data_IF_520531835697
#
_entry.id   IF_520531835697
#
_cell.length_a   1.000
_cell.length_b   1.000
_cell.length_c   1.000
_cell.angle_alpha   90.00
_cell.angle_beta   90.00
_cell.angle_gamma   90.00
#
_symmetry.space_group_name_H-M   'P 1'
#
loop_
_entity.id
_entity.type
_entity.pdbx_description
1 polymer ?
#
# COMPACT_ATOMS: atom_id res chain seq x y z
N UNK A 1 25.70 -73.16 -0.11
CA UNK A 1 26.34 -72.05 -0.51
C UNK A 1 25.61 -70.96 -2.28
N UNK A 2 26.14 -69.73 -1.28
CA UNK A 2 26.10 -68.77 -1.54
C UNK A 2 24.60 -67.98 -2.21
N UNK A 3 24.57 -66.49 -0.73
CA UNK A 3 24.77 -65.57 -0.84
C UNK A 3 24.14 -65.06 -1.93
N UNK A 4 22.79 -63.79 -1.48
CA UNK A 4 22.81 -62.58 -1.51
C UNK A 4 22.16 -61.45 -0.75
N UNK A 5 22.70 -60.73 0.29
CA UNK A 5 22.25 -60.07 1.13
C UNK A 5 21.47 -58.48 0.24
N UNK A 6 19.95 -58.46 0.17
CA UNK A 6 20.28 -57.41 0.09
C UNK A 6 19.43 -56.53 1.18
N UNK A 7 20.48 -55.86 1.71
CA UNK A 7 20.64 -54.63 2.43
C UNK A 7 19.45 -53.49 1.97
N UNK A 8 17.79 -53.56 2.90
CA UNK A 8 17.03 -52.39 2.59
C UNK A 8 17.40 -51.05 3.50
N UNK A 9 18.16 -50.69 3.10
CA UNK A 9 18.37 -48.77 3.57
C UNK A 9 17.00 -47.99 3.68
N UNK A 10 16.33 -48.33 4.85
CA UNK A 10 15.30 -47.31 4.84
C UNK A 10 15.99 -46.04 5.44
N UNK A 11 15.99 -45.17 4.32
CA UNK A 11 16.02 -43.52 4.12
C UNK A 11 15.10 -43.18 4.83
N UNK A 12 14.57 -43.05 6.18
CA UNK A 12 13.79 -42.04 6.53
C UNK A 12 13.79 -40.78 5.99
N UNK A 13 13.89 -40.22 5.27
CA UNK A 13 13.36 -39.39 4.73
C UNK A 13 11.99 -38.69 5.38
N UNK A 14 12.55 -38.53 6.79
CA UNK A 14 11.75 -37.87 7.96
C UNK A 14 12.00 -36.29 6.78
N UNK A 15 10.89 -36.32 5.85
CA UNK A 15 10.62 -34.93 5.18
C UNK A 15 10.60 -33.24 6.28
N UNK A 16 11.89 -32.67 6.62
CA UNK A 16 11.29 -31.79 6.76
C UNK A 16 10.71 -30.71 6.01
N UNK A 17 9.24 -30.93 6.45
CA UNK A 17 7.77 -30.30 6.23
C UNK A 17 7.86 -29.41 7.08
N UNK A 18 8.96 -28.02 6.70
CA UNK A 18 8.75 -26.95 7.90
C UNK A 18 7.21 -26.74 8.62
N UNK A 19 7.58 -27.25 9.81
CA UNK A 19 6.01 -26.39 10.21
C UNK A 19 5.44 -25.40 9.65
N UNK A 20 4.45 -25.53 9.27
CA UNK A 20 3.53 -24.62 8.28
C UNK A 20 3.51 -23.73 9.05
N UNK A 21 3.15 -22.34 9.05
CA UNK A 21 3.43 -20.77 9.39
C UNK A 21 1.52 -21.02 10.29
N UNK A 22 0.92 -22.25 10.06
CA UNK A 22 -0.85 -21.90 10.13
C UNK A 22 -0.91 -21.92 11.99
N UNK A 23 -0.11 -21.70 12.51
CA UNK A 23 -0.15 -21.14 14.44
C UNK A 23 0.13 -20.17 14.48
N UNK A 24 0.83 -19.16 14.00
CA UNK A 24 1.05 -17.87 13.72
C UNK A 24 -0.24 -17.02 13.76
N UNK A 25 -1.32 -17.61 13.18
CA UNK A 25 -2.39 -16.60 12.41
C UNK A 25 -3.38 -16.32 13.04
N UNK A 26 -3.47 -16.69 14.31
CA UNK A 26 -4.87 -16.10 14.83
C UNK A 26 -4.70 -15.93 16.27
N UNK A 27 -3.88 -15.05 16.80
CA UNK A 27 -3.83 -14.31 17.87
C UNK A 27 -4.51 -13.15 17.40
N UNK A 28 -5.36 -12.36 17.75
CA UNK A 28 -5.50 -11.30 17.72
C UNK A 28 -4.61 -10.59 18.34
N UNK A 29 -3.65 -10.01 17.71
CA UNK A 29 -2.88 -9.44 18.58
C UNK A 29 -3.42 -8.07 19.11
N UNK A 30 -3.82 -7.99 20.42
CA UNK A 30 -4.65 -6.64 21.20
C UNK A 30 -3.59 -5.21 20.59
N UNK A 31 -2.13 -5.89 20.59
CA UNK A 31 -1.49 -4.51 20.30
C UNK A 31 -1.26 -4.40 18.88
N UNK A 32 -1.95 -4.67 17.73
CA UNK A 32 -1.85 -5.10 16.26
C UNK A 32 -2.24 -3.17 16.12
N UNK A 33 -1.60 -2.40 15.33
CA UNK A 33 -2.05 -1.31 14.87
C UNK A 33 -3.09 -1.14 13.75
N UNK A 34 -4.13 -0.44 14.42
CA UNK A 34 -5.43 -0.41 13.46
C UNK A 34 -5.45 -0.79 11.75
N UNK A 35 -5.95 -1.79 11.08
CA UNK A 35 -5.92 -1.67 9.20
C UNK A 35 -4.78 -2.23 8.81
N UNK A 36 -3.92 -3.00 9.87
CA UNK A 36 -2.47 -3.60 9.64
C UNK A 36 -2.10 -5.20 9.73
N UNK A 37 -1.17 -5.08 8.54
CA UNK A 37 -1.47 -6.86 8.55
C UNK A 37 0.34 -7.02 9.35
N UNK A 38 0.44 -8.01 10.52
CA UNK A 38 1.94 -8.00 10.90
C UNK A 38 2.71 -8.79 9.73
N UNK A 39 4.11 -8.26 9.69
CA UNK A 39 5.07 -9.07 8.55
C UNK A 39 5.74 -9.86 9.46
N UNK A 40 7.04 -9.25 10.01
CA UNK A 40 7.61 -9.89 10.97
C UNK A 40 8.58 -8.98 12.35
N UNK A 41 8.68 -9.46 13.43
CA UNK A 41 9.49 -8.71 14.44
C UNK A 41 8.54 -7.62 14.89
N UNK A 42 8.44 -6.55 15.07
CA UNK A 42 7.76 -5.58 15.25
C UNK A 42 7.16 -4.41 14.08
N UNK A 43 7.04 -4.89 13.04
CA UNK A 43 6.87 -4.86 12.14
C UNK A 43 5.53 -4.97 11.12
N UNK A 44 4.77 -4.16 10.74
CA UNK A 44 3.41 -4.27 10.31
C UNK A 44 2.77 -3.34 9.35
N UNK A 45 2.37 -3.53 8.12
CA UNK A 45 2.01 -2.53 7.37
C UNK A 45 0.31 -2.70 7.11
N UNK A 46 -0.05 -1.87 6.28
CA UNK A 46 -1.38 -1.38 5.71
C UNK A 46 -1.77 -2.51 4.47
N UNK A 47 -2.72 -2.77 4.96
CA UNK A 47 -3.66 -4.32 4.22
C UNK A 47 -4.15 -3.66 3.05
N UNK A 48 -4.27 -2.24 2.68
CA UNK A 48 -4.41 -1.84 1.17
C UNK A 48 -3.68 -0.36 0.88
N UNK A 49 -3.96 0.27 0.22
CA UNK A 49 -3.17 1.80 0.13
C UNK A 49 -4.00 2.92 0.79
N UNK A 50 -3.57 3.38 1.42
CA UNK A 50 -4.17 4.81 1.99
C UNK A 50 -5.92 5.63 0.94
N UNK A 51 -6.57 5.66 1.84
CA UNK A 51 -8.25 5.56 0.93
C UNK A 51 -7.94 6.86 1.11
N UNK A 52 -9.39 7.39 0.27
CA UNK A 52 -9.57 8.53 0.02
C UNK A 52 -10.02 9.22 1.95
N UNK A 53 -10.90 8.57 2.00
CA UNK A 53 -11.66 8.14 3.35
C UNK A 53 -10.42 8.72 4.32
N UNK A 54 -9.56 8.26 4.59
CA UNK A 54 -8.50 8.36 5.47
C UNK A 54 -7.89 9.39 5.89
N UNK A 55 -6.99 9.99 4.38
CA UNK A 55 -6.69 11.24 3.90
C UNK A 55 -7.73 12.38 4.00
N UNK A 56 -9.40 12.21 3.74
CA UNK A 56 -9.95 13.18 4.42
C UNK A 56 -10.62 13.04 5.60
N UNK A 57 -10.27 11.96 6.48
CA UNK A 57 -9.65 12.09 8.29
C UNK A 57 -9.35 13.23 8.67
N UNK A 58 -8.01 12.89 8.07
CA UNK A 58 -6.76 13.62 8.30
C UNK A 58 -6.72 15.07 7.80
N UNK A 59 -7.52 15.56 6.65
CA UNK A 59 -8.01 17.06 6.53
C UNK A 59 -8.78 17.95 7.47
N UNK A 60 -9.85 16.87 7.93
CA UNK A 60 -10.88 16.95 8.97
C UNK A 60 -10.26 17.46 10.70
N UNK A 61 -9.27 16.64 10.51
CA UNK A 61 -8.33 16.74 11.54
C UNK A 61 -7.73 18.18 11.67
N UNK A 62 -6.89 18.70 10.23
CA UNK A 62 -6.29 19.70 10.67
C UNK A 62 -6.96 21.20 10.87
N UNK A 63 -8.47 20.69 9.59
CA UNK A 63 -8.93 22.07 9.66
C UNK A 63 -9.77 22.22 11.00
N UNK A 64 -9.95 20.95 11.88
CA UNK A 64 -10.12 21.42 13.29
C UNK A 64 -9.90 21.76 14.17
N UNK A 65 -8.51 21.64 14.11
CA UNK A 65 -6.95 21.97 15.11
C UNK A 65 -6.21 22.89 14.91
N UNK A 66 -5.65 23.74 13.46
CA UNK A 66 -5.59 24.93 12.79
C UNK A 66 -6.14 25.58 12.23
N UNK A 67 -7.68 25.43 12.04
CA UNK A 67 -8.04 25.74 11.25
C UNK A 67 -8.25 26.05 9.64
N UNK A 68 -8.94 26.07 8.87
CA UNK A 68 -9.42 25.96 7.38
C UNK A 68 -8.79 27.15 6.62
N UNK A 69 -7.94 28.18 7.08
CA UNK A 69 -7.39 28.98 6.57
C UNK A 69 -5.95 29.05 6.79
N UNK A 70 -5.47 27.66 8.12
CA UNK A 70 -4.26 27.75 8.46
C UNK A 70 -3.40 27.02 6.83
N UNK A 71 -2.02 27.01 7.20
CA UNK A 71 -1.04 27.25 6.07
C UNK A 71 -1.10 25.51 6.20
N UNK A 72 -1.14 25.07 7.56
CA UNK A 72 -1.10 22.96 7.65
C UNK A 72 -2.12 22.79 6.97
N UNK A 73 -3.33 22.91 7.20
CA UNK A 73 -4.60 22.69 6.09
C UNK A 73 -4.23 22.96 5.14
N UNK A 74 -4.07 24.08 4.20
CA UNK A 74 -4.17 24.52 2.96
C UNK A 74 -2.77 23.77 2.08
N UNK A 75 -1.29 23.33 2.79
CA UNK A 75 -0.14 22.57 2.45
C UNK A 75 -0.34 21.46 1.83
N UNK A 76 -1.62 21.01 3.14
CA UNK A 76 -1.80 19.54 2.78
C UNK A 76 -3.38 18.82 1.96
N UNK A 77 -3.87 20.17 1.30
CA UNK A 77 -4.88 19.91 0.11
C UNK A 77 -3.87 18.95 -0.79
N UNK A 78 -5.02 17.88 -1.42
CA UNK A 78 -4.27 17.17 -2.84
C UNK A 78 -4.85 18.15 -3.77
N UNK A 79 -3.62 17.59 -4.63
CA UNK A 79 -3.78 18.46 -5.96
C UNK A 79 -4.44 17.62 -7.36
N UNK A 80 -6.31 18.04 -7.14
CA UNK A 80 -7.01 17.40 -7.63
C UNK A 80 -6.88 17.48 -9.44
N UNK A 81 -6.39 18.43 -9.51
CA UNK A 81 -6.13 18.83 -10.97
C UNK A 81 -5.41 17.56 -12.13
N UNK A 82 -4.84 16.93 -11.43
CA UNK A 82 -3.49 15.07 -11.62
C UNK A 82 -4.83 14.75 -12.71
N UNK A 83 -5.91 14.69 -12.16
CA UNK A 83 -7.10 14.19 -13.06
C UNK A 83 -7.69 14.47 -14.79
N UNK A 84 -7.03 16.16 -14.81
CA UNK A 84 -7.33 16.87 -15.85
C UNK A 84 -6.98 16.14 -16.85
N UNK A 85 -7.24 16.32 -18.46
CA UNK A 85 -6.45 15.15 -19.37
C UNK A 85 -6.43 16.42 -20.35
N UNK A 86 -5.91 17.03 -21.15
CA UNK A 86 -5.90 17.97 -22.75
C UNK A 86 -6.95 17.22 -23.44
N UNK A 87 -7.27 16.02 -24.06
CA UNK A 87 -7.93 15.31 -25.02
C UNK A 87 -8.81 14.63 -24.13
N UNK A 88 -9.44 14.61 -23.21
CA UNK A 88 -10.20 13.77 -22.17
C UNK A 88 -11.73 14.28 -21.90
N UNK A 89 -12.46 14.61 -20.93
CA UNK A 89 -13.62 14.95 -20.44
C UNK A 89 -13.34 14.30 -19.23
N UNK A 90 -12.30 14.91 -18.55
CA UNK A 90 -12.27 13.75 -16.81
C UNK A 90 -12.60 15.06 -15.66
N UNK A 91 -13.12 16.17 -15.92
CA UNK A 91 -13.77 16.79 -15.17
C UNK A 91 -14.50 16.47 -13.34
N UNK A 92 -15.45 15.52 -14.02
CA UNK A 92 -16.07 14.72 -12.73
C UNK A 92 -14.82 14.03 -11.74
N UNK A 93 -13.52 13.14 -12.26
CA UNK A 93 -12.80 13.25 -11.33
C UNK A 93 -11.96 14.28 -10.39
N UNK A 94 -12.22 15.23 -11.34
CA UNK A 94 -11.49 16.42 -10.77
C UNK A 94 -12.22 17.18 -9.29
N UNK A 95 -13.78 16.95 -9.55
CA UNK A 95 -14.41 17.44 -8.88
C UNK A 95 -14.74 16.66 -7.42
N UNK A 96 -15.04 15.50 -8.17
CA UNK A 96 -15.53 13.88 -7.01
C UNK A 96 -14.64 12.95 -6.66
N UNK A 97 -13.57 12.77 -7.49
CA UNK A 97 -13.03 11.45 -7.06
C UNK A 97 -12.35 11.50 -5.56
N UNK A 98 -11.89 12.54 -5.16
CA UNK A 98 -11.33 13.03 -3.47
C UNK A 98 -12.51 13.13 -2.49
N UNK A 99 -13.52 14.06 -3.07
CA UNK A 99 -14.58 14.71 -2.05
C UNK A 99 -15.69 13.79 -2.01
N UNK A 100 -16.36 13.22 -3.21
CA UNK A 100 -17.77 12.11 -2.85
C UNK A 100 -17.48 10.77 -2.77
N UNK A 101 -18.85 10.08 -1.69
CA UNK A 101 -18.42 9.34 -0.60
C UNK A 101 -18.63 8.02 -1.65
N UNK A 102 -18.92 8.06 -3.14
CA UNK A 102 -18.49 6.63 -3.90
C UNK A 102 -17.02 6.40 -3.85
N UNK A 103 -16.18 7.08 -4.09
CA UNK A 103 -14.56 7.01 -3.75
C UNK A 103 -13.69 7.04 -2.74
N UNK A 104 -15.13 7.22 -1.70
CA UNK A 104 -14.46 6.67 -0.30
C UNK A 104 -13.04 5.49 -0.10
N UNK A 105 -13.90 4.27 -0.87
CA UNK A 105 -12.83 2.93 -0.68
C UNK A 105 -11.74 3.32 -2.04
N UNK A 106 -11.77 4.43 -2.45
CA UNK A 106 -10.66 4.23 -3.44
C UNK A 106 -8.70 4.86 -2.84
N UNK A 107 -7.86 4.20 -3.62
CA UNK A 107 -6.94 4.71 -3.39
C UNK A 107 -6.46 6.51 -3.18
N UNK A 108 -6.25 6.99 -2.05
CA UNK A 108 -5.47 8.04 -2.07
C UNK A 108 -4.63 8.80 -2.93
N UNK A 109 -4.75 9.33 -4.66
CA UNK A 109 -3.69 10.23 -5.14
C UNK A 109 -3.38 11.67 -5.07
N UNK A 110 -2.72 11.88 -6.04
CA UNK A 110 -3.00 13.62 -6.11
C UNK A 110 -2.15 13.90 -5.15
N UNK A 111 -1.35 13.44 -4.28
CA UNK A 111 -0.50 13.88 -2.86
C UNK A 111 1.38 13.71 -3.31
N UNK A 112 1.69 15.04 -2.47
CA UNK A 112 2.93 14.84 -2.52
C UNK A 112 3.88 14.02 -1.39
N UNK A 113 5.22 13.80 -1.71
CA UNK A 113 5.82 13.18 -0.75
C UNK A 113 5.97 13.38 0.75
N UNK A 114 6.11 15.08 0.63
CA UNK A 114 6.07 15.72 1.86
C UNK A 114 4.78 15.20 2.63
N UNK A 115 3.70 15.81 1.98
CA UNK A 115 2.21 15.67 1.94
C UNK A 115 1.96 14.66 2.89
N UNK A 116 2.51 13.28 2.33
CA UNK A 116 2.41 11.68 2.55
C UNK A 116 3.32 11.58 3.79
N UNK A 117 4.68 12.08 4.15
CA UNK A 117 5.28 11.80 5.10
C UNK A 117 4.44 12.63 6.31
N UNK A 118 3.91 13.89 6.13
CA UNK A 118 3.23 14.54 7.00
C UNK A 118 2.03 13.96 7.81
N UNK A 119 1.35 13.43 6.59
CA UNK A 119 0.06 12.34 7.08
C UNK A 119 0.52 10.94 7.54
N UNK A 120 1.65 10.66 7.54
CA UNK A 120 2.60 9.37 8.12
C UNK A 120 2.34 9.78 9.71
N UNK A 121 3.47 10.82 9.84
CA UNK A 121 3.40 11.86 11.60
C UNK A 121 2.23 11.85 11.56
N UNK A 122 1.10 12.19 11.34
CA UNK A 122 -0.35 12.76 12.12
C UNK A 122 -1.02 11.34 12.56
N UNK A 123 -1.18 10.32 11.81
CA UNK A 123 -1.29 8.87 11.91
C UNK A 123 -0.82 8.43 13.22
N UNK A 124 0.80 8.88 13.17
CA UNK A 124 1.47 8.16 14.80
C UNK A 124 0.71 8.70 15.53
N UNK A 125 0.71 10.24 15.45
CA UNK A 125 0.05 10.96 17.31
C UNK A 125 -1.84 10.10 17.27
N UNK A 126 -2.15 10.37 16.05
CA UNK A 126 -3.47 9.67 16.15
C UNK A 126 -3.79 8.42 17.12
N UNK A 127 -3.21 7.38 16.17
CA UNK A 127 -3.01 5.82 16.95
C UNK A 127 -2.55 5.45 18.24
N UNK A 128 -1.23 6.32 18.56
CA UNK A 128 -1.19 6.98 20.10
C UNK A 128 -1.91 7.08 20.88
N UNK A 129 -2.68 8.47 20.69
CA UNK A 129 -3.57 8.94 21.47
C UNK A 129 -4.39 7.83 21.80
N UNK A 130 -5.03 7.10 20.90
CA UNK A 130 -5.76 5.90 20.88
C UNK A 130 -5.52 4.49 21.96
N UNK A 131 -4.22 4.43 21.80
CA UNK A 131 -3.61 3.90 22.39
C UNK A 131 -3.44 3.92 24.17
N UNK A 132 -3.65 5.40 24.31
CA UNK A 132 -3.59 6.00 25.97
C UNK A 132 -5.08 6.35 25.92
N UNK A 133 -5.82 6.45 25.20
CA UNK A 133 -7.14 6.53 26.01
C UNK A 133 -7.76 5.09 26.38
N UNK A 134 -7.41 3.90 25.52
CA UNK A 134 -7.61 2.58 25.26
C UNK A 134 -7.04 2.05 26.45
N UNK A 135 -5.72 2.53 26.89
CA UNK A 135 -5.05 1.54 28.10
C UNK A 135 -5.43 3.04 29.22
N UNK A 136 -6.27 3.29 29.30
CA UNK A 136 -6.98 4.43 30.38
C UNK A 136 -6.21 5.29 30.92
N UNK A 137 -4.75 5.27 30.00
CA UNK A 137 -3.71 6.68 30.68
C UNK A 137 -4.43 7.94 30.74
N UNK A 138 -5.04 8.39 29.47
CA UNK A 138 -6.17 9.29 29.12
C UNK A 138 -7.66 9.00 29.75
N UNK A 139 -8.44 9.92 29.58
CA UNK A 139 -10.03 9.59 29.26
C UNK A 139 -9.94 10.49 28.29
N UNK A 140 -11.13 10.32 26.58
CA UNK A 140 -11.60 10.31 26.22
C UNK A 140 -12.25 12.16 26.21
N UNK A 141 -13.19 12.41 27.27
CA UNK A 141 -13.29 13.70 27.71
C UNK A 141 -11.80 14.90 27.31
N UNK A 142 -10.75 14.05 28.65
CA UNK A 142 -9.39 15.26 27.96
C UNK A 142 -9.00 15.05 26.52
N UNK A 143 -8.99 14.26 25.97
CA UNK A 143 -8.87 13.96 24.46
C UNK A 143 -9.37 14.73 23.55
N UNK A 144 -10.83 15.17 23.71
CA UNK A 144 -11.73 15.79 23.19
C UNK A 144 -11.72 17.15 23.04
N UNK A 145 -11.16 17.85 24.58
CA UNK A 145 -11.25 19.41 24.90
C UNK A 145 -9.69 19.85 23.79
N UNK A 146 -9.65 20.79 23.36
CA UNK A 146 -8.69 21.46 22.30
C UNK A 146 -8.09 22.37 22.86
N UNK A 147 -8.21 22.34 24.25
CA UNK A 147 -7.57 23.20 25.19
C UNK A 147 -6.08 22.25 25.64
N UNK A 148 -6.63 21.26 25.68
CA UNK A 148 -5.31 19.80 26.28
C UNK A 148 -4.59 19.73 25.16
N UNK A 149 -4.41 19.91 23.65
CA UNK A 149 -3.72 19.60 22.92
C UNK A 149 -2.29 19.82 23.08
N UNK A 150 -1.81 20.83 23.13
CA UNK A 150 -0.25 21.08 23.79
C UNK A 150 0.13 20.25 24.62
N UNK A 151 -0.38 19.92 25.76
CA UNK A 151 -0.11 19.06 26.81
C UNK A 151 -0.10 17.56 26.32
N UNK A 152 -1.09 17.02 25.75
CA UNK A 152 -1.41 15.69 24.77
C UNK A 152 0.16 15.63 23.47
N UNK A 153 0.61 16.62 23.46
CA UNK A 153 1.73 16.99 22.40
C UNK A 153 2.79 16.48 23.13
N UNK A 154 2.95 16.86 24.56
CA UNK A 154 4.20 16.60 24.97
C UNK A 154 3.98 15.16 25.71
N UNK A 155 2.91 14.52 26.09
CA UNK A 155 2.87 13.44 26.37
C UNK A 155 2.95 12.55 25.42
N UNK A 156 2.98 12.67 24.12
CA UNK A 156 3.08 11.71 22.87
C UNK A 156 4.53 11.74 22.60
N UNK A 157 5.12 12.83 22.75
CA UNK A 157 6.69 12.54 23.09
C UNK A 157 7.22 11.69 23.69
N UNK A 158 6.42 11.40 24.78
CA UNK A 158 7.60 10.13 25.91
C UNK A 158 6.76 9.10 25.94
N UNK A 159 5.47 8.91 24.97
CA UNK A 159 4.74 7.32 24.99
C UNK A 159 4.29 7.34 24.08
N UNK A 160 4.97 6.97 22.66
CA UNK A 160 5.56 6.52 21.21
C UNK A 160 5.45 5.30 21.51
N UNK A 161 4.43 4.54 21.22
CA UNK A 161 4.12 2.94 21.10
C UNK A 161 3.77 2.61 19.41
N UNK A 162 3.64 3.14 18.85
CA UNK A 162 4.32 3.35 17.24
C UNK A 162 4.40 4.21 16.47
N UNK A 163 4.89 4.00 15.03
CA UNK A 163 5.45 4.75 14.69
C UNK A 163 5.29 4.81 12.91
N UNK A 164 4.32 5.20 12.11
CA UNK A 164 4.12 5.32 10.75
C UNK A 164 5.29 6.01 10.07
N UNK A 165 5.45 5.49 9.05
CA UNK A 165 6.27 5.98 7.85
C UNK A 165 5.63 5.08 6.42
N UNK A 166 6.70 5.91 5.53
CA UNK A 166 6.60 5.30 4.07
C UNK A 166 7.45 4.16 4.46
N UNK A 167 6.93 3.02 3.70
CA UNK A 167 7.89 1.34 3.72
C UNK A 167 9.67 1.91 3.25
N UNK A 168 10.10 0.76 3.34
CA UNK A 168 11.59 0.71 2.57
C UNK A 168 11.26 0.07 0.95
N UNK A 169 12.29 0.05 0.49
CA UNK A 169 11.97 -0.60 -0.96
C UNK A 169 11.73 -2.10 -0.37
N UNK A 170 13.22 -2.96 0.39
CA UNK A 170 12.90 -4.25 0.68
C UNK A 170 12.16 -4.61 1.60
N UNK A 171 11.12 -3.45 2.58
CA UNK A 171 9.90 -4.00 3.35
C UNK A 171 8.81 -4.01 2.84
N UNK A 172 8.60 -3.09 1.29
CA UNK A 172 7.68 -2.90 0.70
C UNK A 172 7.84 -4.70 -0.31
N UNK A 173 8.96 -5.06 -0.90
CA UNK A 173 9.24 -6.20 -1.01
C UNK A 173 9.09 -7.39 -0.51
N UNK A 174 9.30 -7.45 0.87
CA UNK A 174 9.16 -8.46 1.66
C UNK A 174 7.68 -8.35 1.45
N UNK A 175 6.71 -7.20 1.59
CA UNK A 175 5.22 -7.33 2.05
C UNK A 175 4.69 -8.08 1.08
N UNK A 176 5.29 -7.95 -0.37
CA UNK A 176 4.66 -7.77 -1.98
C UNK A 176 4.55 -9.27 -2.28
N UNK A 177 6.01 -9.91 -1.58
CA UNK A 177 5.81 -11.48 -1.88
C UNK A 177 4.93 -12.45 -1.16
N UNK A 178 4.86 -11.97 -0.04
CA UNK A 178 3.33 -12.89 1.02
C UNK A 178 4.05 -13.96 1.29
N UNK A 179 5.18 -14.06 1.36
CA UNK A 179 5.99 -15.75 2.03
C UNK A 179 6.47 -16.57 0.65
N UNK A 180 6.08 -15.98 -0.84
CA UNK A 180 6.75 -16.86 -1.40
C UNK A 180 7.47 -16.23 -2.25
N UNK A 181 9.14 -17.14 -2.44
CA UNK A 181 10.32 -16.87 -3.16
C UNK A 181 10.31 -16.60 -4.12
N UNK A 182 11.27 -15.74 -5.18
CA UNK A 182 11.79 -15.48 -6.25
C UNK A 182 10.50 -15.69 -7.34
N UNK A 183 8.68 -14.84 -7.10
CA UNK A 183 8.09 -14.47 -7.40
C UNK A 183 8.02 -12.75 -8.48
N UNK A 184 7.53 -13.02 -9.50
CA UNK A 184 7.69 -11.74 -10.10
C UNK A 184 6.36 -10.99 -9.75
N UNK A 185 5.53 -11.63 -9.24
CA UNK A 185 3.84 -10.80 -8.81
C UNK A 185 3.78 -11.39 -7.47
N UNK A 186 3.36 -10.43 -6.91
CA UNK A 186 2.42 -10.86 -5.37
C UNK A 186 1.44 -12.00 -4.94
N UNK A 187 1.10 -12.36 -6.08
CA UNK A 187 0.72 -14.05 -7.14
C UNK A 187 1.15 -14.82 -7.01
N UNK A 188 3.04 -14.58 -7.55
CA UNK A 188 3.74 -15.98 -7.83
C UNK A 188 3.93 -14.86 -9.30
N UNK A 189 3.09 -15.83 -10.28
CA UNK A 189 3.31 -15.57 -11.52
C UNK A 189 4.32 -16.70 -12.44
N UNK A 190 4.17 -16.74 -13.38
CA UNK A 190 5.26 -15.56 -14.50
C UNK A 190 3.95 -14.80 -15.32
N UNK A 191 2.45 -15.10 -15.06
CA UNK A 191 1.25 -14.74 -16.00
C UNK A 191 0.79 -13.48 -15.06
N UNK A 192 0.00 -12.42 -15.58
CA UNK A 192 -0.50 -11.34 -14.95
C UNK A 192 -2.45 -11.88 -14.58
N UNK A 193 -2.09 -13.52 -15.34
CA UNK A 193 -3.86 -14.03 -15.20
C UNK A 193 -4.15 -15.04 -14.42
N UNK A 194 -4.84 -15.52 -13.90
CA UNK A 194 -5.29 -17.18 -13.00
C UNK A 194 -5.67 -17.84 -13.82
N UNK A 195 -5.96 -19.19 -13.05
CA UNK A 195 -6.10 -20.49 -14.12
C UNK A 195 -7.38 -20.02 -14.52
N UNK A 196 -8.47 -19.08 -14.53
CA UNK A 196 -9.59 -18.60 -15.28
C UNK A 196 -9.77 -17.62 -16.36
N UNK A 197 -8.29 -17.34 -16.41
CA UNK A 197 -8.03 -16.30 -17.20
C UNK A 197 -8.38 -14.32 -16.77
N UNK A 198 -8.57 -14.72 -15.56
CA UNK A 198 -9.01 -12.98 -14.95
C UNK A 198 -7.54 -12.04 -14.51
N UNK A 199 -7.32 -11.09 -14.93
CA UNK A 199 -6.29 -10.36 -14.32
C UNK A 199 -6.81 -10.31 -12.81
N UNK A 200 -5.66 -10.78 -12.14
CA UNK A 200 -5.29 -9.96 -10.59
C UNK A 200 -4.65 -8.97 -10.66
N UNK A 201 -4.53 -8.03 -10.97
CA UNK A 201 -4.63 -6.77 -10.61
C UNK A 201 -5.22 -5.64 -11.50
N UNK A 202 -5.05 -4.55 -11.46
CA UNK A 202 -5.59 -3.17 -12.25
C UNK A 202 -4.43 -2.56 -12.97
N UNK A 203 -4.74 -2.29 -14.43
CA UNK A 203 -3.25 -1.99 -14.83
C UNK A 203 -3.18 -1.48 -16.39
N UNK A 204 -2.37 -1.19 -17.23
CA UNK A 204 -2.74 -1.14 -18.73
C UNK A 204 -2.66 -1.69 -19.56
N UNK A 205 -3.67 -2.74 -19.52
CA UNK A 205 -3.61 -3.71 -20.70
C UNK A 205 -3.27 -3.74 -21.59
N UNK A 206 -1.72 -3.63 -22.12
CA UNK A 206 -1.31 -3.69 -23.67
C UNK A 206 -0.75 -5.43 -23.61
N UNK A 207 -0.67 -5.84 -25.25
CA UNK A 207 -0.17 -6.82 -25.54
C UNK A 207 1.52 -6.39 -25.55
N UNK A 208 1.88 -7.81 -25.44
CA UNK A 208 3.90 -8.03 -25.46
C UNK A 208 4.31 -7.14 -26.74
N UNK A 209 3.64 -7.45 -27.71
CA UNK A 209 3.92 -6.71 -29.39
C UNK A 209 3.99 -5.24 -29.06
N UNK A 210 3.34 -4.44 -28.19
CA UNK A 210 3.25 -2.98 -28.30
C UNK A 210 4.14 -2.40 -26.98
N UNK A 211 4.79 -3.15 -26.31
CA UNK A 211 5.33 -2.50 -25.48
C UNK A 211 6.84 -2.74 -25.57
N UNK A 212 8.16 -2.25 -26.07
CA UNK A 212 9.47 -2.03 -26.56
C UNK A 212 10.47 -1.47 -25.09
N UNK A 213 11.66 -2.21 -25.41
CA UNK A 213 12.64 -1.89 -24.32
C UNK A 213 13.16 -0.87 -24.93
N UNK A 214 13.26 0.84 -24.29
CA UNK A 214 13.99 1.95 -24.85
C UNK A 214 15.41 2.51 -24.37
N UNK A 215 16.47 1.83 -24.77
CA UNK A 215 17.47 2.14 -24.80
C UNK A 215 18.28 3.45 -23.86
N UNK A 216 17.43 4.37 -24.52
CA UNK A 216 17.56 5.69 -24.18
C UNK A 216 16.82 6.34 -22.65
N UNK A 217 15.86 5.55 -22.12
CA UNK A 217 15.18 5.85 -20.74
C UNK A 217 15.27 4.94 -20.06
N UNK A 218 16.36 4.01 -20.69
CA UNK A 218 16.43 2.60 -19.66
C UNK A 218 15.06 1.51 -19.29
N UNK A 219 14.24 1.98 -19.70
CA UNK A 219 12.63 1.27 -19.18
C UNK A 219 11.90 0.90 -20.48
N UNK A 220 11.40 0.29 -20.17
CA UNK A 220 9.82 -0.18 -21.21
C UNK A 220 9.04 0.41 -21.51
N UNK A 221 8.79 0.78 -22.89
CA UNK A 221 7.66 1.99 -23.49
C UNK A 221 6.21 1.47 -24.23
N UNK A 222 5.60 1.84 -24.15
CA UNK A 222 4.55 1.81 -25.13
C UNK A 222 4.38 2.50 -26.39
N UNK A 223 4.23 1.29 -27.58
CA UNK A 223 4.69 2.01 -28.57
C UNK A 223 3.32 2.00 -29.35
N UNK A 224 2.53 1.18 -28.91
CA UNK A 224 1.25 1.57 -29.54
C UNK A 224 0.20 1.55 -28.06
N UNK A 225 -0.36 2.23 -28.39
CA UNK A 225 -1.87 2.95 -27.30
C UNK A 225 -2.92 2.28 -27.31
N UNK A 226 -2.95 1.40 -28.27
CA UNK A 226 -4.58 0.64 -28.66
C UNK A 226 -4.69 -0.38 -27.80
N UNK A 227 -5.57 -0.22 -26.73
CA UNK A 227 -5.85 -0.75 -25.67
C UNK A 227 -6.39 -2.12 -25.99
N UNK A 228 -5.87 -2.99 -26.24
CA UNK A 228 -7.20 -4.73 -26.73
C UNK A 228 -7.74 -4.72 -25.54
N UNK A 229 -8.82 -3.78 -24.86
CA UNK A 229 -9.71 -4.43 -24.50
C UNK A 229 -9.67 -4.43 -22.58
N UNK A 230 -10.14 -3.45 -21.87
CA UNK A 230 -10.40 -3.63 -20.73
C UNK A 230 -10.95 -4.99 -20.20
N UNK A 231 -10.19 -5.35 -19.44
CA UNK A 231 -10.51 -6.70 -18.92
C UNK A 231 -9.85 -6.98 -17.40
N UNK A 232 -9.61 -5.73 -16.81
CA UNK A 232 -9.14 -6.27 -15.77
C UNK A 232 -10.29 -5.37 -14.33
N UNK A 233 -11.30 -5.23 -14.97
CA UNK A 233 -12.54 -4.70 -14.77
C UNK A 233 -12.44 -3.54 -13.84
N UNK A 234 -11.51 -2.36 -14.57
CA UNK A 234 -11.92 -0.67 -14.25
C UNK A 234 -11.07 0.05 -15.23
N UNK A 235 -11.89 0.89 -15.55
CA UNK A 235 -11.08 2.05 -16.11
C UNK A 235 -10.22 3.13 -15.97
N UNK A 236 -10.30 3.17 -14.75
CA UNK A 236 -8.90 4.07 -13.82
C UNK A 236 -8.76 3.33 -12.68
N UNK A 237 -8.88 3.99 -11.39
CA UNK A 237 -8.29 2.83 -10.31
C UNK A 237 -9.51 2.42 -9.81
N UNK A 238 -9.09 1.10 -8.64
CA UNK A 238 -10.82 0.56 -8.63
C UNK A 238 -9.84 0.73 -6.99
N UNK A 239 -11.54 0.02 -6.23
CA UNK A 239 -11.69 0.13 -4.64
C UNK A 239 -10.20 -0.82 -3.91
N UNK A 240 -9.75 -0.22 -3.18
CA UNK A 240 -8.85 -1.08 -2.52
C UNK A 240 -8.66 -2.27 -1.95
N UNK A 241 -9.62 -2.72 -2.02
CA UNK A 241 -9.81 -4.37 -1.83
C UNK A 241 -10.79 -4.89 -2.86
N UNK A 242 -10.50 -4.78 -4.28
CA UNK A 242 -10.93 -5.17 -5.53
C UNK A 242 -10.25 -6.64 -6.02
N UNK A 243 -8.85 -7.17 -5.74
CA UNK A 243 -8.07 -8.01 -6.26
C UNK A 243 -8.17 -8.68 -4.98
N UNK A 244 -7.63 -9.75 -5.48
CA UNK A 244 -6.68 -10.84 -4.49
C UNK A 244 -6.00 -10.58 -3.69
N UNK A 245 -5.49 -10.45 -2.25
CA UNK A 245 -4.84 -10.54 -1.71
C UNK A 245 -3.80 -11.42 -1.63
N UNK A 246 -2.60 -11.03 -1.55
CA UNK A 246 -1.25 -11.86 -1.24
C UNK A 246 -1.23 -12.79 0.04
N UNK A 247 -0.78 -13.66 0.17
CA UNK A 247 -0.48 -14.52 1.58
C UNK A 247 -0.04 -14.07 2.88
N UNK A 248 -0.27 -12.95 2.78
CA UNK A 248 0.00 -12.02 4.16
C UNK A 248 -1.78 -11.56 4.10
N UNK A 249 -2.57 -11.34 3.35
CA UNK A 249 -3.44 -10.63 3.39
C UNK A 249 -3.43 -9.61 2.74
N UNK A 250 -2.40 -8.66 2.23
CA UNK A 250 -2.17 -7.69 1.68
C UNK A 250 -2.80 -7.51 -0.21
N UNK A 251 -3.87 -6.20 0.07
CA UNK A 251 -4.14 -6.22 -1.36
C UNK A 251 -3.78 -5.36 -2.16
N UNK A 252 -3.80 -5.22 -3.49
CA UNK A 252 -2.74 -4.44 -4.34
C UNK A 252 -1.52 -3.96 -4.54
N UNK A 253 -0.80 -4.99 -3.66
CA UNK A 253 0.80 -4.71 -3.97
C UNK A 253 1.32 -4.47 -5.52
N UNK A 254 0.45 -5.27 -6.27
CA UNK A 254 0.78 -4.65 -7.62
C UNK A 254 -0.74 -4.06 -8.38
N UNK A 255 -0.29 -2.76 -8.97
CA UNK A 255 -1.11 -2.34 -10.24
C UNK A 255 -2.49 -1.56 -8.91
N UNK A 256 -3.83 -0.86 -9.57
CA UNK A 256 -3.80 -0.13 -8.65
C UNK A 256 -3.31 1.28 -8.82
N UNK A 257 -2.57 1.58 -8.08
CA UNK A 257 -1.66 3.17 -7.97
C UNK A 257 -0.49 2.31 -7.72
N UNK A 258 0.85 3.08 -8.19
CA UNK A 258 1.95 2.56 -7.75
C UNK A 258 2.50 3.59 -6.03
N UNK A 259 3.35 2.86 -5.63
CA UNK A 259 3.27 3.17 -4.05
C UNK A 259 4.68 4.12 -3.94
N UNK A 260 4.27 5.15 -3.36
CA UNK A 260 5.62 5.95 -2.74
C UNK A 260 6.40 5.31 -1.38
N UNK A 261 7.66 4.87 -1.59
CA UNK A 261 8.57 4.54 -0.78
C UNK A 261 9.57 5.58 -0.21
N UNK A 262 10.04 4.59 1.13
CA UNK A 262 11.15 5.92 2.06
C UNK A 262 12.16 6.32 1.16
N UNK A 263 12.15 6.20 0.17
CA UNK A 263 13.34 6.27 -1.22
C UNK A 263 12.25 7.94 -1.90
N UNK A 264 12.86 8.84 -1.85
CA UNK A 264 11.92 9.75 -2.35
C UNK A 264 12.20 9.88 -3.93
N UNK A 265 11.42 9.70 -4.39
CA UNK A 265 11.35 9.79 -6.00
C UNK A 265 11.06 8.27 -6.59
N UNK A 266 10.99 7.56 -6.06
CA UNK A 266 11.34 5.56 -6.15
C UNK A 266 9.33 5.81 -6.07
N UNK A 267 9.27 4.63 -6.51
CA UNK A 267 7.32 4.25 -6.18
C UNK A 267 7.38 2.49 -6.54
N UNK A 268 6.79 1.74 -6.05
CA UNK A 268 7.03 0.46 -6.14
C UNK A 268 5.61 -0.31 -6.72
N UNK A 269 5.31 -1.13 -7.11
CA UNK A 269 3.81 -2.03 -8.07
C UNK A 269 3.36 -1.74 -9.19
N UNK A 270 3.51 -0.66 -9.80
CA UNK A 270 3.32 0.22 -10.98
C UNK A 270 1.12 0.46 -10.38
N UNK A 271 1.16 1.03 -11.53
CA UNK A 271 -0.05 1.61 -11.72
C UNK A 271 -1.15 1.12 -12.70
N UNK A 272 -2.97 1.60 -12.75
CA UNK A 272 -3.77 1.25 -13.65
C UNK A 272 -2.98 2.00 -14.77
N UNK A 273 -2.04 2.80 -14.81
CA UNK A 273 -1.18 3.55 -16.23
C UNK A 273 -0.54 2.64 -16.52
N UNK A 274 0.56 1.77 -16.43
CA UNK A 274 1.50 1.48 -16.84
C UNK A 274 1.72 0.22 -16.85
N UNK A 275 2.45 -0.92 -17.92
CA UNK A 275 1.76 -1.82 -18.37
C UNK A 275 2.24 -3.08 -17.58
N UNK A 276 1.94 -4.56 -17.71
CA UNK A 276 1.92 -5.30 -16.30
C UNK A 276 4.00 -5.74 -16.25
N UNK A 277 4.66 -4.93 -16.83
CA UNK A 277 6.35 -5.30 -16.71
C UNK A 277 6.09 -4.68 -15.11
N UNK A 278 5.79 -3.12 -15.30
CA UNK A 278 5.94 -2.07 -13.73
C UNK A 278 5.49 -2.78 -13.01
N UNK A 279 4.36 -3.69 -12.90
CA UNK A 279 3.73 -4.29 -11.80
C UNK A 279 4.75 -5.60 -10.71
N UNK A 280 5.72 -5.63 -11.78
CA UNK A 280 6.54 -6.84 -10.87
C UNK A 280 7.26 -6.46 -9.79
N UNK A 281 7.56 -7.00 -8.52
CA UNK A 281 8.08 -6.32 -7.30
C UNK A 281 8.99 -6.49 -7.58
N UNK A 282 10.24 -6.61 -8.12
CA UNK A 282 11.46 -6.38 -8.13
C UNK A 282 11.71 -4.96 -9.58
N UNK A 283 10.63 -3.96 -9.66
CA UNK A 283 10.83 -2.84 -10.79
C UNK A 283 10.11 -1.79 -9.71
N UNK A 284 11.21 -0.83 -10.07
CA UNK A 284 10.64 0.16 -9.66
C UNK A 284 10.56 1.07 -10.54
N UNK A 285 9.40 2.21 -9.94
CA UNK A 285 9.16 3.25 -10.62
C UNK A 285 9.60 4.78 -10.06
N UNK A 286 9.10 5.90 -11.06
CA UNK A 286 9.46 7.12 -10.81
C UNK A 286 8.27 8.11 -10.09
N UNK A 287 8.65 8.67 -9.03
CA UNK A 287 7.81 9.57 -8.92
C UNK A 287 8.67 10.81 -8.98
N UNK A 288 7.94 11.73 -9.48
CA UNK A 288 8.62 13.39 -9.93
C UNK A 288 7.56 14.53 -9.42
N UNK A 289 6.33 14.40 -8.87
CA UNK A 289 5.03 15.53 -8.76
C UNK A 289 3.77 14.60 -8.74
N UNK A 290 3.00 15.23 -7.83
CA UNK A 290 1.37 14.31 -7.51
C UNK A 290 0.85 14.42 -8.98
N UNK A 291 0.37 12.82 -8.92
CA UNK A 291 -0.20 11.85 -10.22
C UNK A 291 -1.55 11.52 -10.10
N UNK A 292 -2.72 10.80 -10.30
CA UNK A 292 -3.30 10.46 -11.34
C UNK A 292 -3.67 8.78 -10.57
N UNK A 293 -2.29 8.17 -10.36
CA UNK A 293 -1.87 7.02 -10.51
C UNK A 293 -0.74 6.75 -9.91
N UNK A 294 -0.22 7.43 -8.61
CA UNK A 294 0.63 7.50 -7.89
C UNK A 294 0.26 7.40 -6.33
N UNK A 295 -0.25 6.82 -5.06
CA UNK A 295 -0.50 6.36 -4.41
C UNK A 295 0.45 6.27 -2.98
N UNK A 296 0.13 5.92 -1.80
CA UNK A 296 1.10 5.02 -0.81
C UNK A 296 0.41 4.69 -0.10
N UNK A 297 0.95 3.59 0.89
CA UNK A 297 0.56 2.38 1.98
C UNK A 297 1.47 3.39 3.37
N UNK A 298 1.53 3.00 4.72
CA UNK A 298 2.11 3.30 5.67
C UNK A 298 2.45 1.81 5.87
N UNK A 299 3.67 2.07 6.45
CA UNK A 299 3.70 0.95 7.57
C UNK A 299 4.34 1.38 8.89
N UNK A 300 3.89 0.49 9.71
CA UNK A 300 4.25 0.71 11.11
C UNK A 300 4.72 0.00 12.17
N UNK A 301 6.17 0.57 12.69
CA UNK A 301 6.77 -0.20 13.94
C UNK A 301 6.53 -0.13 14.95
N UNK A 302 5.98 -0.80 16.20
CA UNK A 302 5.71 -0.79 17.40
C UNK A 302 6.97 -0.94 18.12
N UNK A 303 7.01 -0.24 18.87
CA UNK A 303 7.98 0.23 19.81
C UNK A 303 7.38 -0.03 21.07
N UNK A 304 8.70 -1.32 21.35
CA UNK A 304 8.69 -2.43 22.91
C UNK A 304 8.92 -1.08 24.08
#
# INVERSE_FOLDING_TARGET
MKALLFILIAISLASFAADKPEKIRKKKNKDAPPGTVWLKDSLFIDRTESRNMDYREYLFWLKKVHGEESAEYKIALPDTLVWRDKLAYCEPYVDYYFRHPAYANYPMVGVSYEQVEAYCKWRSDRVNEWYMIRDKKISYEYYSDVKNRQALDSMLAKNQKVRYRLPSKEEWEYAAKGGLENSFYPWGGPYLRDYRGCFEANFKVIGDENIQYNDTIKDYEVVDERQVYISDNADITAPVDSYKPNEYGIYNMSGNVAEMISNKGITKGGSWKTPGYHLRIDVDGKYEKPSCDIGFRCICEVLY
#
